data_IF_912646260117
#
_entry.id   IF_912646260117
#
_cell.length_a   1.000
_cell.length_b   1.000
_cell.length_c   1.000
_cell.angle_alpha   90.00
_cell.angle_beta   90.00
_cell.angle_gamma   90.00
#
_symmetry.space_group_name_H-M   'P 1'
#
loop_
_entity.id
_entity.type
_entity.pdbx_description
1 polymer ?
#
# COMPACT_ATOMS: atom_id res chain seq x y z
N UNK A 1 31.44 10.01 11.64
CA UNK A 1 29.94 10.66 12.17
C UNK A 1 29.62 9.41 12.56
N UNK A 2 29.25 8.75 13.42
CA UNK A 2 28.94 7.24 13.76
C UNK A 2 27.22 7.35 13.36
N UNK A 3 26.33 6.93 12.42
CA UNK A 3 25.07 7.07 12.27
C UNK A 3 24.33 6.88 13.58
N UNK A 4 23.23 7.99 13.84
CA UNK A 4 22.34 7.86 15.10
C UNK A 4 21.51 6.50 15.26
N UNK A 5 21.25 5.80 14.04
CA UNK A 5 20.80 4.65 13.48
C UNK A 5 21.79 3.17 14.05
N UNK A 6 22.86 3.80 14.05
CA UNK A 6 24.17 2.83 14.26
C UNK A 6 24.35 2.23 15.80
N UNK A 7 23.66 3.40 16.50
CA UNK A 7 23.84 3.64 17.84
C UNK A 7 23.07 3.22 18.97
N UNK A 8 21.75 3.59 18.50
CA UNK A 8 20.51 3.07 18.61
C UNK A 8 20.11 1.26 18.29
N UNK A 9 20.87 1.07 17.10
CA UNK A 9 20.91 -0.89 16.55
C UNK A 9 21.82 -1.75 17.66
N UNK A 10 22.69 -0.83 17.89
CA UNK A 10 23.47 -0.95 19.02
C UNK A 10 22.96 -1.47 20.59
N UNK A 11 22.41 -0.43 20.70
CA UNK A 11 21.63 -0.48 22.26
C UNK A 11 20.74 -1.14 22.33
N UNK A 12 19.73 -1.58 21.28
CA UNK A 12 18.89 -2.58 21.41
C UNK A 12 19.11 -4.04 21.26
N UNK A 13 20.24 -4.09 20.42
CA UNK A 13 20.94 -5.06 20.35
C UNK A 13 21.93 -6.20 22.24
N UNK A 14 22.24 -5.06 22.97
CA UNK A 14 22.73 -5.23 24.02
C UNK A 14 21.68 -5.18 24.89
N UNK A 15 20.36 -4.42 24.73
CA UNK A 15 19.19 -4.69 25.80
C UNK A 15 18.65 -6.10 25.53
N UNK A 16 18.92 -7.33 24.68
CA UNK A 16 18.77 -8.42 24.51
C UNK A 16 17.26 -8.65 23.21
N UNK A 17 17.26 -7.74 22.11
CA UNK A 17 16.33 -8.16 21.46
C UNK A 17 16.86 -9.13 20.44
N UNK A 18 16.01 -10.14 20.38
CA UNK A 18 15.34 -10.97 19.63
C UNK A 18 15.72 -10.97 18.28
N UNK A 19 15.24 -10.23 17.73
CA UNK A 19 15.80 -10.04 16.15
C UNK A 19 16.21 -8.42 16.01
N UNK A 20 17.74 -7.85 15.23
CA UNK A 20 18.19 -7.23 15.02
C UNK A 20 18.71 -6.55 13.63
N UNK A 21 17.46 -6.79 12.50
CA UNK A 21 18.10 -7.10 10.92
C UNK A 21 17.39 -5.68 10.61
N UNK A 22 17.99 -5.84 9.36
CA UNK A 22 16.68 -5.08 7.91
C UNK A 22 15.28 -5.61 8.05
N UNK A 23 14.41 -5.49 7.66
CA UNK A 23 12.92 -5.82 7.75
C UNK A 23 12.31 -5.36 6.06
N UNK A 24 11.66 -6.20 5.15
CA UNK A 24 11.34 -5.48 4.07
C UNK A 24 9.54 -5.57 4.53
N UNK A 25 8.73 -4.32 4.17
CA UNK A 25 7.58 -4.02 3.97
C UNK A 25 7.33 -4.92 2.91
N UNK A 26 6.63 -5.92 2.81
CA UNK A 26 6.00 -6.52 1.30
C UNK A 26 4.66 -6.02 1.24
N UNK A 27 3.50 -6.39 1.68
CA UNK A 27 2.15 -5.53 1.66
C UNK A 27 1.95 -4.78 2.83
N UNK A 28 1.41 -3.76 2.13
CA UNK A 28 0.44 -2.39 3.13
C UNK A 28 -0.80 -2.61 2.37
N UNK A 29 -1.75 -2.26 3.29
CA UNK A 29 -3.02 -2.29 2.77
C UNK A 29 -3.86 -1.15 4.02
N UNK A 30 -4.54 -0.24 3.26
CA UNK A 30 -5.72 0.22 3.73
C UNK A 30 -7.68 -0.92 3.66
N UNK A 31 -7.85 -0.87 4.71
CA UNK A 31 -9.32 -1.38 4.36
C UNK A 31 -10.18 -0.94 5.65
N UNK A 32 -11.45 -0.84 5.25
CA UNK A 32 -12.46 -0.95 6.23
C UNK A 32 -12.32 -1.15 8.09
N UNK A 33 -11.09 -2.31 8.26
CA UNK A 33 -11.16 -2.82 9.64
C UNK A 33 -9.71 -2.59 9.79
N UNK A 34 -8.94 -1.12 9.35
CA UNK A 34 -7.97 -1.03 9.45
C UNK A 34 -6.56 -1.03 8.74
N UNK A 35 -5.35 -0.78 8.96
CA UNK A 35 -4.31 -1.13 8.20
C UNK A 35 -3.80 -2.55 8.33
N UNK A 36 -3.71 -3.16 7.65
CA UNK A 36 -3.00 -4.29 6.98
C UNK A 36 -1.17 -4.27 6.87
N UNK A 37 -0.15 -4.53 7.51
CA UNK A 37 1.51 -4.46 7.34
C UNK A 37 1.68 -6.00 7.36
N UNK A 38 2.15 -6.35 6.17
CA UNK A 38 3.31 -7.62 6.02
C UNK A 38 4.79 -7.03 6.05
N UNK A 39 5.11 -7.60 6.99
CA UNK A 39 6.98 -7.69 7.61
C UNK A 39 7.67 -8.54 7.09
N UNK A 40 8.50 -9.00 5.91
CA UNK A 40 9.35 -10.05 5.86
C UNK A 40 10.98 -9.43 6.68
N UNK A 41 10.57 -10.67 7.55
CA UNK A 41 12.21 -10.72 8.20
C UNK A 41 13.29 -11.34 7.14
N UNK A 42 14.13 -10.51 6.63
CA UNK A 42 15.23 -11.33 6.35
C UNK A 42 16.32 -12.31 6.93
N UNK A 43 15.83 -13.45 6.69
CA UNK A 43 16.96 -14.57 8.25
C UNK A 43 18.81 -14.11 8.01
N UNK A 44 19.07 -13.12 8.78
CA UNK A 44 20.45 -12.89 8.92
C UNK A 44 21.18 -12.67 7.35
N UNK A 45 21.40 -11.39 7.90
CA UNK A 45 23.01 -11.12 7.30
C UNK A 45 24.06 -10.83 7.81
N UNK A 46 24.13 -12.22 9.16
CA UNK A 46 25.49 -12.43 9.64
C UNK A 46 25.29 -14.21 10.05
N UNK A 47 25.80 -14.85 9.33
CA UNK A 47 25.62 -16.04 9.03
C UNK A 47 26.48 -17.38 9.99
N UNK A 48 26.95 -16.07 11.10
CA UNK A 48 27.86 -17.30 11.88
C UNK A 48 27.54 -18.10 12.69
N UNK A 49 26.17 -18.48 13.24
CA UNK A 49 25.36 -19.08 14.18
C UNK A 49 24.14 -20.19 13.58
N UNK A 50 23.25 -19.64 12.55
CA UNK A 50 22.01 -20.13 12.01
C UNK A 50 21.83 -19.76 11.12
N UNK A 51 21.95 -19.94 9.73
CA UNK A 51 20.96 -19.63 8.62
C UNK A 51 19.45 -20.08 8.65
N UNK A 52 19.14 -21.11 9.44
CA UNK A 52 18.04 -21.77 9.40
C UNK A 52 17.03 -21.72 10.50
N UNK A 53 17.29 -20.61 11.27
CA UNK A 53 16.21 -21.24 12.39
C UNK A 53 15.63 -19.54 12.42
N UNK A 54 14.47 -19.43 12.04
CA UNK A 54 13.19 -18.38 12.13
C UNK A 54 13.31 -17.87 13.46
N UNK A 55 13.51 -16.25 13.91
CA UNK A 55 13.91 -15.59 15.05
C UNK A 55 12.78 -15.88 15.93
N UNK A 56 11.59 -15.92 15.57
CA UNK A 56 11.20 -16.54 16.12
C UNK A 56 9.99 -17.80 16.40
N UNK A 57 10.66 -19.07 15.83
CA UNK A 57 10.78 -20.36 15.59
C UNK A 57 10.86 -20.89 17.17
N UNK A 58 9.49 -21.73 17.56
CA UNK A 58 9.11 -21.73 18.76
C UNK A 58 8.44 -20.73 19.80
N UNK A 59 8.33 -19.12 19.19
CA UNK A 59 7.12 -18.52 19.96
C UNK A 59 5.56 -19.19 20.08
N UNK A 60 4.94 -19.24 21.05
CA UNK A 60 3.97 -19.26 21.24
C UNK A 60 2.74 -18.23 20.50
N UNK A 61 2.23 -18.35 19.36
CA UNK A 61 1.09 -17.59 18.69
C UNK A 61 -0.49 -17.98 19.15
N UNK A 62 -0.96 -17.51 20.46
CA UNK A 62 -2.24 -17.71 20.89
C UNK A 62 -3.01 -16.31 21.59
N UNK A 63 -4.49 -16.50 21.46
CA UNK A 63 -4.70 -15.17 22.16
C UNK A 63 -5.09 -15.36 23.54
N UNK A 64 -4.54 -16.25 24.22
CA UNK A 64 -4.68 -16.75 25.44
C UNK A 64 -3.18 -16.22 26.48
N UNK A 65 -1.98 -17.24 25.49
CA UNK A 65 -1.03 -17.74 26.08
C UNK A 65 0.37 -17.17 24.94
N UNK A 66 0.09 -16.28 23.94
CA UNK A 66 1.11 -15.25 22.90
C UNK A 66 1.98 -14.98 23.55
N UNK A 67 3.31 -14.96 22.99
CA UNK A 67 4.21 -14.07 23.47
C UNK A 67 3.73 -12.53 22.80
N UNK A 68 4.46 -11.78 23.57
CA UNK A 68 4.12 -10.38 23.18
C UNK A 68 5.71 -10.01 22.39
N UNK A 69 5.82 -9.35 21.33
CA UNK A 69 6.59 -8.87 20.89
C UNK A 69 6.49 -7.09 20.69
N UNK A 70 7.33 -6.82 20.78
CA UNK A 70 7.62 -5.04 19.95
C UNK A 70 8.59 -4.87 19.05
N UNK A 71 7.66 -4.24 18.18
CA UNK A 71 8.40 -4.26 16.88
C UNK A 71 8.83 -2.43 16.47
N UNK A 72 9.81 -2.04 16.29
CA UNK A 72 10.54 -0.41 16.12
C UNK A 72 10.47 -0.33 14.77
N UNK A 73 9.68 0.24 14.24
CA UNK A 73 10.04 0.65 12.58
C UNK A 73 10.24 2.13 12.49
N UNK A 74 11.41 2.42 11.64
CA UNK A 74 12.37 3.61 11.51
C UNK A 74 11.72 3.93 10.05
N UNK A 75 11.45 4.89 9.66
CA UNK A 75 11.45 4.82 7.63
C UNK A 75 12.89 5.52 8.10
N UNK A 76 13.38 4.63 6.80
CA UNK A 76 15.06 5.15 6.54
C UNK A 76 14.58 6.17 4.31
N UNK A 77 14.85 7.46 4.81
CA UNK A 77 14.86 7.95 3.31
C UNK A 77 16.12 6.89 2.77
N UNK A 78 15.65 6.88 1.72
CA UNK A 78 16.82 6.41 0.60
C UNK A 78 17.80 7.46 0.15
N UNK A 79 18.35 8.12 0.52
CA UNK A 79 19.40 8.70 -0.07
C UNK A 79 19.41 8.31 -1.19
N UNK A 80 18.82 8.73 -2.70
CA UNK A 80 19.57 8.80 -3.71
C UNK A 80 20.78 9.43 -4.37
N UNK A 81 21.88 8.23 -4.00
CA UNK A 81 22.88 8.72 -4.83
C UNK A 81 22.57 9.26 -6.40
N UNK A 82 22.90 10.62 -6.17
CA UNK A 82 22.91 11.49 -7.55
C UNK A 82 23.72 11.21 -8.61
N UNK A 83 23.61 10.47 -9.57
CA UNK A 83 24.82 9.92 -10.37
C UNK A 83 25.76 11.35 -11.11
N UNK A 84 26.75 11.92 -10.81
CA UNK A 84 27.57 12.24 -11.48
C UNK A 84 27.59 12.15 -12.83
N UNK A 85 27.35 12.98 -13.71
CA UNK A 85 26.99 12.93 -14.94
C UNK A 85 28.71 13.37 -15.71
N UNK A 86 28.91 12.14 -16.27
CA UNK A 86 30.50 12.03 -17.05
C UNK A 86 29.60 11.96 -18.71
N UNK A 87 30.11 12.75 -19.41
CA UNK A 87 29.64 12.80 -21.09
C UNK A 87 30.69 11.44 -21.68
N UNK A 88 29.75 11.40 -22.38
CA UNK A 88 29.60 9.98 -23.40
C UNK A 88 31.44 10.03 -24.66
N UNK A 89 31.21 9.05 -25.43
CA UNK A 89 30.42 8.07 -26.13
C UNK A 89 30.50 6.79 -26.61
N UNK A 90 29.78 5.55 -26.57
CA UNK A 90 29.65 4.54 -27.61
C UNK A 90 28.93 4.14 -27.00
N UNK A 91 28.06 3.47 -28.60
CA UNK A 91 26.34 2.68 -28.71
C UNK A 91 26.81 1.61 -28.29
N UNK A 92 26.00 1.29 -27.41
CA UNK A 92 25.62 -0.57 -26.72
C UNK A 92 23.93 -0.33 -26.45
N UNK A 93 22.92 -1.71 -27.29
CA UNK A 93 21.83 -2.06 -26.94
C UNK A 93 21.18 -1.79 -26.14
N UNK A 94 20.03 -0.93 -25.76
CA UNK A 94 19.20 -0.82 -24.81
C UNK A 94 18.89 -2.27 -24.43
N UNK A 95 19.14 -2.05 -22.60
CA UNK A 95 18.78 -3.22 -21.37
C UNK A 95 17.19 -3.31 -21.68
N UNK A 96 16.74 -4.31 -21.87
CA UNK A 96 15.37 -4.32 -21.53
C UNK A 96 14.94 -4.02 -20.04
N UNK A 97 13.82 -3.19 -20.02
CA UNK A 97 12.79 -1.87 -19.21
C UNK A 97 12.37 -3.46 -18.27
N UNK A 98 12.86 -3.56 -16.90
CA UNK A 98 12.78 -4.38 -16.02
C UNK A 98 11.03 -3.98 -15.72
N UNK A 99 10.39 -5.13 -15.26
CA UNK A 99 8.99 -4.39 -15.37
C UNK A 99 8.81 -3.70 -14.15
N UNK A 100 8.74 -2.37 -14.21
CA UNK A 100 7.84 -1.58 -12.93
C UNK A 100 6.88 -2.44 -12.46
N UNK A 101 7.04 -2.78 -11.53
CA UNK A 101 5.85 -3.14 -10.13
C UNK A 101 4.66 -2.40 -10.36
N UNK A 102 3.87 -3.06 -11.23
CA UNK A 102 2.28 -2.48 -11.76
C UNK A 102 1.65 -1.78 -10.67
N UNK A 103 1.51 -0.68 -9.88
CA UNK A 103 0.84 0.27 -8.94
C UNK A 103 -0.84 0.06 -9.74
N UNK A 104 -1.30 -0.87 -8.60
CA UNK A 104 -3.26 -0.63 -9.15
C UNK A 104 -3.64 0.80 -9.97
N UNK A 105 -3.51 0.24 -11.22
CA UNK A 105 -4.39 1.69 -11.92
C UNK A 105 -5.39 2.76 -11.48
N UNK A 106 -5.87 3.68 -12.09
CA UNK A 106 -6.73 4.15 -11.16
C UNK A 106 -8.09 3.15 -12.28
N UNK A 107 -7.40 3.00 -13.47
CA UNK A 107 -8.80 2.26 -14.39
C UNK A 107 -9.05 0.99 -13.55
N UNK A 108 -8.40 0.42 -13.03
CA UNK A 108 -8.40 -1.17 -11.96
C UNK A 108 -9.30 -0.66 -10.85
N UNK A 109 -9.11 0.04 -10.27
CA UNK A 109 -9.46 0.93 -9.29
C UNK A 109 -10.73 1.04 -9.40
N UNK A 110 -11.34 1.56 -10.48
CA UNK A 110 -12.89 1.75 -10.95
C UNK A 110 -13.31 1.11 -11.37
N UNK A 111 -12.79 0.08 -11.65
CA UNK A 111 -13.13 -1.11 -12.11
C UNK A 111 -14.03 -1.84 -10.82
N UNK A 112 -13.11 -2.22 -9.90
CA UNK A 112 -13.32 -2.91 -8.51
C UNK A 112 -14.53 -2.40 -8.62
N UNK A 113 -14.33 -0.73 -7.83
CA UNK A 113 -15.44 -0.12 -7.23
C UNK A 113 -17.15 0.10 -7.96
N UNK A 114 -17.04 -0.23 -9.15
CA UNK A 114 -17.70 -0.31 -9.91
C UNK A 114 -19.11 -1.97 -9.88
N UNK A 115 -17.77 -2.42 -9.48
CA UNK A 115 -18.92 -4.31 -9.16
C UNK A 115 -19.01 -3.96 -7.50
N UNK A 116 -18.90 -3.40 -6.71
CA UNK A 116 -19.59 -3.50 -5.48
C UNK A 116 -20.92 -2.89 -5.50
N UNK A 117 -21.58 -3.41 -4.96
CA UNK A 117 -23.34 -3.20 -4.29
C UNK A 117 -23.55 -1.92 -3.26
N UNK A 118 -22.70 -1.75 -2.86
CA UNK A 118 -23.05 -0.65 -1.35
C UNK A 118 -22.15 0.56 -2.24
N UNK A 119 -21.66 0.59 -3.62
CA UNK A 119 -21.50 1.52 -4.48
C UNK A 119 -22.48 2.14 -5.34
N UNK A 120 -23.27 1.18 -5.74
CA UNK A 120 -24.61 1.17 -6.29
C UNK A 120 -25.76 2.41 -5.31
N UNK A 121 -25.70 1.53 -4.19
CA UNK A 121 -26.57 2.00 -3.32
C UNK A 121 -26.35 3.17 -2.72
N UNK A 122 -24.79 3.65 -2.46
CA UNK A 122 -24.61 5.25 -2.54
C UNK A 122 -24.52 6.05 -3.55
N UNK A 123 -24.08 5.62 -4.75
CA UNK A 123 -25.15 5.99 -5.72
C UNK A 123 -26.59 6.65 -6.06
N UNK A 124 -27.29 5.55 -5.64
CA UNK A 124 -29.13 5.58 -5.73
C UNK A 124 -28.84 6.54 -4.39
N UNK A 125 -28.72 7.03 -3.20
CA UNK A 125 -28.61 7.92 -1.88
C UNK A 125 -28.11 9.00 -2.28
N UNK A 126 -27.44 9.93 -3.28
CA UNK A 126 -26.69 10.65 -3.40
C UNK A 126 -27.06 11.45 -4.89
N UNK A 127 -27.85 10.42 -5.56
CA UNK A 127 -27.78 11.17 -7.44
C UNK A 127 -29.29 10.66 -7.71
N UNK A 128 -29.55 11.50 -8.52
CA UNK A 128 -31.20 11.07 -8.32
C UNK A 128 -31.27 10.15 -9.71
N UNK A 129 -30.85 10.34 -10.52
CA UNK A 129 -30.80 9.00 -11.46
C UNK A 129 -30.29 7.54 -10.69
N UNK A 130 -30.15 7.34 -9.90
CA UNK A 130 -30.01 6.48 -9.16
C UNK A 130 -28.94 5.23 -9.95
N UNK A 131 -28.35 3.74 -9.14
CA UNK A 131 -27.63 3.04 -9.88
C UNK A 131 -28.24 1.47 -9.71
N UNK A 132 -28.79 0.39 -10.49
CA UNK A 132 -28.83 -0.89 -10.25
C UNK A 132 -28.06 -1.70 -10.78
N UNK A 133 -26.98 -1.54 -11.46
CA UNK A 133 -25.73 -2.13 -12.10
C UNK A 133 -24.53 -1.99 -12.21
N UNK A 134 -23.64 -2.49 -12.60
CA UNK A 134 -22.07 -2.27 -12.80
C UNK A 134 -22.37 -1.53 -14.16
N UNK A 135 -23.57 -1.94 -15.39
CA UNK A 135 -23.32 -1.02 -16.35
C UNK A 135 -23.31 0.78 -16.23
N UNK A 136 -24.68 0.79 -15.06
CA UNK A 136 -25.17 2.27 -14.86
C UNK A 136 -23.80 2.71 -13.87
N UNK A 137 -23.47 2.10 -12.95
CA UNK A 137 -22.06 2.47 -12.46
C UNK A 137 -21.00 3.17 -13.01
N UNK A 138 -20.45 2.15 -13.85
CA UNK A 138 -19.52 2.70 -15.11
C UNK A 138 -19.91 3.84 -15.88
N UNK A 139 -21.00 3.96 -15.74
CA UNK A 139 -21.74 5.58 -16.86
C UNK A 139 -21.78 6.50 -15.92
N UNK A 140 -22.23 6.37 -14.49
CA UNK A 140 -21.96 7.15 -13.34
C UNK A 140 -20.30 7.67 -13.70
N UNK A 141 -19.41 6.87 -13.52
CA UNK A 141 -17.85 7.29 -13.63
C UNK A 141 -17.51 8.11 -14.62
N UNK A 142 -17.70 7.63 -15.70
CA UNK A 142 -17.64 7.91 -17.30
C UNK A 142 -18.08 10.08 -17.12
N UNK A 143 -19.31 9.97 -16.77
CA UNK A 143 -19.90 10.91 -16.37
C UNK A 143 -19.72 12.20 -15.82
N UNK A 144 -19.42 12.12 -14.75
CA UNK A 144 -18.88 12.46 -13.77
C UNK A 144 -17.10 13.19 -13.83
N UNK A 145 -16.50 12.12 -14.22
CA UNK A 145 -14.98 12.20 -14.20
C UNK A 145 -14.83 12.83 -15.96
N UNK A 146 -15.59 13.11 -16.92
CA UNK A 146 -15.80 13.52 -17.88
C UNK A 146 -15.10 12.69 -18.92
N UNK A 147 -14.80 11.50 -18.92
CA UNK A 147 -14.03 10.45 -19.66
C UNK A 147 -15.16 9.68 -20.32
N UNK A 148 -14.54 9.27 -21.71
CA UNK A 148 -14.71 7.94 -22.49
C UNK A 148 -14.82 7.06 -21.74
N UNK A 149 -13.40 6.49 -21.43
CA UNK A 149 -12.45 5.28 -21.06
C UNK A 149 -12.29 5.41 -19.64
N UNK A 150 -12.29 4.41 -18.67
CA UNK A 150 -11.82 4.18 -17.50
C UNK A 150 -10.32 4.23 -18.08
N UNK A 151 -9.39 4.19 -18.58
CA UNK A 151 -8.04 4.17 -19.29
C UNK A 151 -7.55 5.33 -19.11
N UNK A 152 -8.73 6.45 -19.74
CA UNK A 152 -8.24 7.64 -19.13
C UNK A 152 -7.87 8.20 -18.03
N UNK A 153 -8.37 7.40 -16.70
CA UNK A 153 -8.14 7.72 -15.64
C UNK A 153 -6.76 7.58 -15.13
N UNK A 154 -5.90 7.21 -15.97
CA UNK A 154 -4.39 7.03 -15.02
C UNK A 154 -3.62 8.15 -16.08
N UNK A 155 -4.17 8.88 -17.53
CA UNK A 155 -3.44 9.62 -18.11
C UNK A 155 -3.86 11.07 -17.70
N UNK A 156 -5.12 11.66 -17.88
CA UNK A 156 -5.77 12.82 -17.27
C UNK A 156 -5.63 12.69 -15.80
N UNK A 157 -5.09 13.73 -15.37
CA UNK A 157 -4.70 14.43 -13.92
C UNK A 157 -6.22 14.38 -13.13
N UNK A 158 -7.03 15.77 -14.17
CA UNK A 158 -8.11 15.94 -13.99
C UNK A 158 -9.38 15.43 -13.81
N UNK A 159 -9.45 14.10 -14.37
CA UNK A 159 -10.60 12.94 -14.59
C UNK A 159 -9.66 12.28 -13.07
N UNK A 160 -8.78 12.01 -12.97
CA UNK A 160 -8.29 11.28 -11.86
C UNK A 160 -8.40 11.79 -10.51
N UNK A 161 -8.39 13.24 -10.49
CA UNK A 161 -8.78 13.44 -9.28
C UNK A 161 -9.73 14.25 -8.55
N UNK A 162 -11.03 14.03 -10.20
CA UNK A 162 -12.27 13.59 -9.55
C UNK A 162 -12.82 12.45 -9.52
N UNK A 163 -12.22 11.46 -9.85
CA UNK A 163 -12.21 10.21 -9.45
C UNK A 163 -11.96 9.81 -8.02
N UNK A 164 -10.77 10.16 -7.67
CA UNK A 164 -10.63 10.07 -6.31
C UNK A 164 -11.51 11.04 -5.39
N UNK A 165 -11.97 12.31 -5.96
CA UNK A 165 -13.09 12.76 -4.79
C UNK A 165 -14.45 11.92 -4.78
N UNK A 166 -15.15 11.39 -5.98
CA UNK A 166 -16.04 10.41 -5.81
C UNK A 166 -15.47 9.49 -4.58
N UNK A 167 -14.45 8.90 -5.13
CA UNK A 167 -14.02 7.37 -3.78
C UNK A 167 -13.85 8.04 -2.62
N UNK A 168 -13.48 8.94 -2.62
CA UNK A 168 -13.49 9.62 -0.97
C UNK A 168 -14.65 9.84 -0.07
N UNK A 169 -15.85 10.94 -0.74
CA UNK A 169 -16.98 11.26 -0.81
C UNK A 169 -17.74 9.39 0.02
N UNK A 170 -17.68 7.94 -1.46
CA UNK A 170 -18.09 6.65 -1.34
C UNK A 170 -17.88 6.56 0.03
N UNK A 171 -16.05 6.25 0.41
CA UNK A 171 -15.51 5.58 1.73
C UNK A 171 -16.17 6.22 2.80
N UNK A 172 -16.26 7.75 2.88
CA UNK A 172 -16.23 8.60 3.96
C UNK A 172 -18.16 8.66 4.45
N UNK A 173 -19.16 8.17 3.46
CA UNK A 173 -20.20 7.52 3.57
C UNK A 173 -20.22 5.98 4.38
N UNK A 174 -19.49 5.26 3.48
CA UNK A 174 -19.23 3.83 4.28
C UNK A 174 -18.98 3.92 5.70
N UNK A 175 -17.93 4.78 6.36
CA UNK A 175 -17.81 5.26 7.59
C UNK A 175 -18.72 5.80 8.69
N UNK A 176 -19.60 6.24 8.14
CA UNK A 176 -20.51 7.15 8.51
C UNK A 176 -21.01 5.97 9.56
N UNK A 177 -21.28 5.88 11.05
CA UNK A 177 -22.10 4.88 11.14
C UNK A 177 -23.72 5.01 11.63
N UNK A 178 -24.57 3.93 10.92
CA UNK A 178 -25.32 3.81 10.75
C UNK A 178 -26.03 3.96 11.89
N UNK A 179 -26.95 5.24 11.96
CA UNK A 179 -27.35 5.97 13.41
C UNK A 179 -28.17 4.66 13.97
N UNK A 180 -28.55 4.08 15.36
CA UNK A 180 -29.40 3.09 15.69
C UNK A 180 -30.47 4.02 15.62
N UNK A 181 -31.58 3.72 14.06
CA UNK A 181 -32.71 4.01 14.69
C UNK A 181 -33.77 4.05 15.75
N UNK A 182 -34.24 5.04 16.06
CA UNK A 182 -35.08 5.04 17.64
C UNK A 182 -36.23 4.12 17.83
#
# INVERSE_FOLDING_TARGET
MTDRLTNAFNALRAGGAVFAGRVRLTNWSDNARGMNASFRLDASADPLDNPATHPFKGAHCSPKDGHEFMLLCIPVATEEAKPTATPEPEATPAPAAEPERRQTTNANRAGMMIREPLFWQWIEAHYPYGCKDSGAADQFIKEECGIRSKTELDVDLDAAATFDAIRRRYYAWTQEPLSPAA
#
